data_IF_139158986399
#
_entry.id   IF_139158986399
#
_cell.length_a   1.000
_cell.length_b   1.000
_cell.length_c   1.000
_cell.angle_alpha   90.00
_cell.angle_beta   90.00
_cell.angle_gamma   90.00
#
_symmetry.space_group_name_H-M   'P 1'
#
loop_
_entity.id
_entity.type
_entity.pdbx_description
1 polymer ?
#
# COMPACT_ATOMS: atom_id res chain seq x y z
N UNK A 1 -31.66 -1.30 -45.91
CA UNK A 1 -31.85 -1.04 -44.20
C UNK A 1 -30.78 -1.46 -43.81
N UNK A 2 -29.90 -0.67 -43.72
CA UNK A 2 -28.69 -0.25 -42.27
C UNK A 2 -28.65 -0.74 -41.14
N UNK A 3 -28.32 -2.26 -40.99
CA UNK A 3 -28.11 -2.24 -39.34
C UNK A 3 -26.99 -1.26 -38.24
N UNK A 4 -27.71 -0.89 -38.08
CA UNK A 4 -26.78 -0.15 -36.97
C UNK A 4 -26.32 -0.62 -36.17
N UNK A 5 -24.95 -1.93 -36.15
CA UNK A 5 -24.20 -2.28 -35.18
C UNK A 5 -24.03 -1.54 -33.65
N UNK A 6 -24.81 -1.33 -32.74
CA UNK A 6 -24.33 -0.54 -31.78
C UNK A 6 -23.59 -0.73 -31.00
N UNK A 7 -22.28 -0.58 -30.76
CA UNK A 7 -21.46 -0.77 -29.76
C UNK A 7 -21.95 -1.39 -28.42
N UNK A 8 -22.20 -1.99 -27.70
CA UNK A 8 -22.16 -2.41 -26.11
C UNK A 8 -20.75 -2.20 -25.79
N UNK A 9 -20.62 -0.46 -25.74
CA UNK A 9 -19.09 0.14 -25.21
C UNK A 9 -19.79 -0.35 -23.56
N UNK A 10 -18.75 -1.45 -22.52
CA UNK A 10 -19.14 -0.99 -21.51
C UNK A 10 -18.50 0.48 -20.82
N UNK A 11 -19.65 1.76 -20.85
CA UNK A 11 -19.30 2.89 -20.17
C UNK A 11 -19.62 2.79 -19.13
N UNK A 12 -18.83 2.46 -18.07
CA UNK A 12 -18.97 2.82 -17.12
C UNK A 12 -19.99 2.47 -15.66
N UNK A 13 -19.88 1.08 -15.56
CA UNK A 13 -20.28 0.49 -14.08
C UNK A 13 -19.62 1.20 -13.13
N UNK A 14 -17.98 0.88 -13.48
CA UNK A 14 -16.99 1.79 -12.46
C UNK A 14 -17.03 3.34 -12.46
N UNK A 15 -16.96 4.02 -13.44
CA UNK A 15 -16.98 5.25 -13.63
C UNK A 15 -18.37 5.86 -13.09
N UNK A 16 -19.67 5.53 -13.02
CA UNK A 16 -20.66 5.41 -12.47
C UNK A 16 -20.80 5.59 -10.96
N UNK A 17 -20.54 4.28 -10.54
CA UNK A 17 -20.36 4.20 -9.02
C UNK A 17 -19.28 4.66 -8.39
N UNK A 18 -18.26 5.65 -8.86
CA UNK A 18 -17.22 6.56 -8.35
C UNK A 18 -17.45 7.77 -8.15
N UNK A 19 -18.30 8.59 -9.75
CA UNK A 19 -19.30 10.00 -9.43
C UNK A 19 -20.46 10.01 -8.28
N UNK A 20 -20.91 8.48 -8.30
CA UNK A 20 -22.25 8.64 -7.77
C UNK A 20 -21.23 8.42 -5.76
N UNK A 21 -20.19 8.32 -5.86
CA UNK A 21 -19.44 8.57 -4.08
C UNK A 21 -19.22 10.01 -3.68
N UNK A 22 -18.44 10.10 -4.50
CA UNK A 22 -18.54 11.89 -4.32
C UNK A 22 -19.57 12.37 -4.20
N UNK A 23 -20.48 12.31 -5.11
CA UNK A 23 -22.01 12.96 -4.96
C UNK A 23 -23.04 12.95 -3.81
N UNK A 24 -22.47 11.52 -2.87
CA UNK A 24 -23.17 11.15 -2.08
C UNK A 24 -22.11 11.63 -0.61
N UNK A 25 -21.26 11.91 -0.24
CA UNK A 25 -20.77 12.43 0.41
C UNK A 25 -20.84 14.08 0.00
N UNK A 26 -21.07 14.72 -0.58
CA UNK A 26 -21.58 16.26 -0.91
C UNK A 26 -22.94 16.05 -0.14
N UNK A 27 -23.75 15.44 -0.67
CA UNK A 27 -25.12 15.34 -0.42
C UNK A 27 -25.13 15.02 1.29
N UNK A 28 -24.58 14.18 1.85
CA UNK A 28 -24.23 13.90 3.28
C UNK A 28 -23.80 15.00 3.91
N UNK A 29 -23.53 15.93 3.27
CA UNK A 29 -22.22 17.27 3.97
C UNK A 29 -23.45 17.94 4.18
N UNK A 30 -24.27 18.56 3.18
CA UNK A 30 -25.12 19.28 3.02
C UNK A 30 -26.60 18.67 4.07
N UNK A 31 -26.71 17.42 3.86
CA UNK A 31 -27.75 17.31 4.69
C UNK A 31 -27.77 16.78 6.25
N UNK A 32 -26.06 16.32 6.99
CA UNK A 32 -25.85 16.76 8.17
C UNK A 32 -25.44 17.68 8.69
N UNK A 33 -24.76 18.75 7.69
CA UNK A 33 -24.19 20.02 7.91
C UNK A 33 -22.94 19.73 8.78
N UNK A 34 -22.24 18.53 8.77
CA UNK A 34 -21.34 18.00 9.34
C UNK A 34 -19.89 18.30 8.21
N UNK A 35 -18.54 18.07 8.19
CA UNK A 35 -17.53 17.85 7.46
C UNK A 35 -17.49 16.53 7.48
N UNK A 36 -17.57 15.62 6.18
CA UNK A 36 -17.07 14.31 5.68
C UNK A 36 -16.00 14.00 4.92
N UNK A 37 -15.21 12.97 5.41
CA UNK A 37 -13.76 12.93 5.19
C UNK A 37 -14.42 11.37 4.42
N UNK A 38 -13.45 10.86 2.88
CA UNK A 38 -13.83 9.49 2.94
C UNK A 38 -12.04 9.56 1.49
N UNK A 39 -11.84 8.51 1.53
CA UNK A 39 -10.77 8.19 0.59
C UNK A 39 -11.38 7.42 -0.89
N UNK A 40 -11.73 8.46 -1.55
CA UNK A 40 -11.96 7.78 -3.21
C UNK A 40 -11.08 7.37 -4.44
N UNK A 41 -11.50 6.44 -4.97
CA UNK A 41 -10.61 6.38 -6.15
C UNK A 41 -11.68 6.93 -7.31
N UNK A 42 -11.07 8.09 -8.16
CA UNK A 42 -11.82 9.12 -9.16
C UNK A 42 -10.96 8.81 -10.53
N UNK A 43 -11.08 9.27 -11.54
CA UNK A 43 -11.10 8.10 -12.45
C UNK A 43 -10.87 10.30 -13.06
N UNK A 44 -9.06 10.22 -13.54
CA UNK A 44 -8.74 11.60 -14.09
C UNK A 44 -7.72 11.65 -15.74
N UNK A 45 -7.96 12.31 -16.30
CA UNK A 45 -6.85 12.21 -17.58
C UNK A 45 -6.39 10.77 -18.31
N UNK A 46 -7.44 9.76 -18.18
CA UNK A 46 -7.09 8.02 -18.63
C UNK A 46 -6.38 7.47 -17.41
N UNK A 47 -6.34 7.91 -16.42
CA UNK A 47 -5.88 7.23 -15.34
C UNK A 47 -6.67 7.37 -13.53
N UNK A 48 -6.73 5.51 -12.91
CA UNK A 48 -7.28 5.78 -11.98
C UNK A 48 -6.44 6.41 -10.35
N UNK A 49 -6.75 7.35 -10.05
CA UNK A 49 -6.28 7.94 -8.98
C UNK A 49 -6.89 7.94 -7.27
N UNK A 50 -6.19 7.71 -6.37
CA UNK A 50 -6.52 7.87 -4.80
C UNK A 50 -6.61 9.29 -4.54
N UNK A 51 -8.03 9.96 -4.06
CA UNK A 51 -7.88 11.25 -3.48
C UNK A 51 -8.46 10.98 -1.90
N UNK A 52 -8.07 11.59 -1.09
CA UNK A 52 -8.66 12.22 -0.11
C UNK A 52 -9.34 13.16 -0.48
N UNK A 53 -11.13 12.88 0.15
CA UNK A 53 -11.83 13.97 -0.36
C UNK A 53 -12.34 14.52 1.25
N UNK A 54 -12.23 15.74 0.87
CA UNK A 54 -13.14 16.16 2.74
C UNK A 54 -14.09 17.22 1.98
N UNK A 55 -14.83 17.24 2.53
CA UNK A 55 -16.34 17.98 1.98
C UNK A 55 -16.20 19.13 3.61
N UNK A 56 -16.68 20.43 3.30
CA UNK A 56 -17.10 21.05 4.57
C UNK A 56 -18.53 22.04 4.52
N UNK A 57 -18.91 22.02 5.30
CA UNK A 57 -20.43 22.72 4.96
C UNK A 57 -20.01 23.89 5.40
N UNK A 58 -20.08 25.07 4.35
CA UNK A 58 -20.43 26.67 4.49
C UNK A 58 -21.34 26.86 4.90
N UNK A 59 -22.04 27.26 5.90
CA UNK A 59 -23.07 28.60 5.66
C UNK A 59 -22.45 30.02 5.18
N UNK A 60 -22.94 29.77 3.98
CA UNK A 60 -23.02 31.04 3.60
C UNK A 60 -23.73 32.49 4.31
N UNK A 61 -24.42 33.48 3.26
CA UNK A 61 -25.31 34.81 3.92
C UNK A 61 -26.66 34.30 3.34
N UNK A 62 -27.34 34.73 4.23
CA UNK A 62 -28.82 34.16 4.53
C UNK A 62 -29.27 33.00 3.41
N UNK A 63 -29.23 32.91 2.46
CA UNK A 63 -29.60 32.34 1.31
C UNK A 63 -29.11 31.07 0.43
N UNK A 64 -27.64 30.80 0.79
CA UNK A 64 -26.88 29.98 0.29
C UNK A 64 -26.16 29.17 1.11
N UNK A 65 -26.44 27.88 1.06
CA UNK A 65 -25.85 26.99 1.40
C UNK A 65 -24.61 26.42 0.30
N UNK A 66 -23.12 26.76 1.08
CA UNK A 66 -22.04 26.21 -0.08
C UNK A 66 -21.14 25.01 0.46
N UNK A 67 -20.73 24.09 -0.21
CA UNK A 67 -19.73 22.75 0.32
C UNK A 67 -18.37 23.65 -0.26
N UNK A 68 -17.56 22.76 0.63
CA UNK A 68 -15.79 23.54 0.00
C UNK A 68 -15.80 22.06 -0.21
N UNK A 69 -15.16 21.49 -1.25
CA UNK A 69 -14.22 20.25 -1.53
C UNK A 69 -12.94 20.18 -1.72
N UNK A 70 -12.27 19.73 -0.46
CA UNK A 70 -10.54 19.43 -0.55
C UNK A 70 -10.48 17.88 -1.23
N UNK A 71 -9.53 17.82 -2.25
CA UNK A 71 -9.06 16.69 -3.00
C UNK A 71 -7.42 16.63 -2.45
N UNK A 72 -7.30 15.85 -2.06
CA UNK A 72 -5.66 15.44 -1.79
C UNK A 72 -4.83 14.44 -2.44
N UNK A 73 -4.09 14.22 -3.79
CA UNK A 73 -3.77 12.97 -4.01
C UNK A 73 -3.15 12.27 -3.59
N UNK A 74 -3.61 10.89 -2.76
CA UNK A 74 -3.05 10.12 -2.50
C UNK A 74 -2.45 9.07 -2.81
N UNK A 75 -2.61 8.75 -4.55
CA UNK A 75 -2.13 8.06 -5.28
C UNK A 75 -0.78 7.31 -5.00
N UNK A 76 0.36 8.33 -5.29
CA UNK A 76 1.96 8.02 -4.45
C UNK A 76 2.11 7.49 -3.36
N UNK A 77 1.18 7.95 -2.03
CA UNK A 77 1.60 7.66 -1.16
C UNK A 77 0.76 6.26 -0.55
N UNK A 78 0.14 6.42 -1.20
CA UNK A 78 -0.66 4.07 -0.98
C UNK A 78 -0.38 3.58 -1.82
N UNK A 79 0.42 3.99 -2.94
CA UNK A 79 1.33 2.98 -3.74
C UNK A 79 2.54 2.48 -2.90
N UNK A 80 3.43 3.90 -1.98
CA UNK A 80 4.64 3.39 -1.43
C UNK A 80 3.98 2.30 0.07
N UNK A 81 2.68 2.87 0.42
CA UNK A 81 2.88 2.04 1.63
C UNK A 81 2.56 0.52 1.16
N UNK A 82 1.57 0.71 -0.29
CA UNK A 82 1.41 -0.68 -0.23
C UNK A 82 2.92 -1.88 -0.57
N UNK A 83 3.68 -0.75 -1.37
CA UNK A 83 4.70 -1.70 -1.92
C UNK A 83 5.89 -2.14 -0.21
N UNK A 84 5.79 -1.05 0.32
CA UNK A 84 6.09 -1.70 1.87
C UNK A 84 5.86 -2.75 2.62
N UNK A 85 4.34 -2.77 2.70
CA UNK A 85 3.34 -3.83 3.18
C UNK A 85 3.72 -4.96 2.12
N UNK A 86 3.78 -4.83 1.02
CA UNK A 86 4.17 -6.14 0.20
C UNK A 86 5.71 -7.07 0.59
N UNK A 87 6.39 -5.53 0.49
CA UNK A 87 8.01 -5.76 0.65
C UNK A 87 8.08 -6.50 2.30
N UNK A 88 7.41 -6.05 3.01
CA UNK A 88 7.47 -6.71 4.48
C UNK A 88 6.78 -8.28 4.47
N UNK A 89 5.88 -8.34 4.23
CA UNK A 89 5.11 -9.88 3.88
C UNK A 89 6.10 -10.59 2.88
N UNK A 90 6.65 -10.75 1.94
CA UNK A 90 7.73 -11.16 1.02
C UNK A 90 8.77 -11.38 2.06
N UNK A 91 9.61 -10.34 2.65
CA UNK A 91 10.75 -10.70 3.29
C UNK A 91 10.42 -11.65 4.52
N UNK A 92 9.29 -11.58 5.29
CA UNK A 92 8.98 -12.37 6.49
C UNK A 92 8.80 -14.00 5.68
N UNK A 93 8.29 -13.95 4.61
CA UNK A 93 8.26 -15.51 3.79
C UNK A 93 9.48 -15.98 3.31
N UNK A 94 10.04 -15.01 2.98
CA UNK A 94 11.71 -15.65 2.34
C UNK A 94 12.42 -15.83 3.55
N UNK A 95 12.31 -15.42 5.01
CA UNK A 95 12.88 -15.41 6.16
C UNK A 95 12.70 -17.09 6.64
N UNK A 96 11.31 -16.94 6.40
CA UNK A 96 10.53 -18.14 7.12
C UNK A 96 11.24 -19.62 6.67
N UNK A 97 10.83 -19.64 5.08
CA UNK A 97 11.50 -20.93 4.47
C UNK A 97 13.51 -21.62 5.15
N UNK A 98 14.17 -20.69 5.33
CA UNK A 98 15.77 -21.02 5.73
C UNK A 98 15.75 -21.29 7.25
N UNK A 99 14.61 -20.55 7.97
CA UNK A 99 14.68 -20.99 9.25
C UNK A 99 14.02 -22.59 9.46
N UNK A 100 12.86 -22.55 8.68
CA UNK A 100 12.19 -23.39 8.86
C UNK A 100 13.41 -25.06 8.66
N UNK A 101 13.80 -24.90 7.59
CA UNK A 101 14.96 -25.71 7.21
C UNK A 101 16.54 -25.80 8.03
N UNK A 102 16.28 -25.02 8.73
CA UNK A 102 17.71 -24.88 9.86
C UNK A 102 16.84 -25.88 10.91
N UNK A 103 15.60 -25.43 11.47
CA UNK A 103 14.98 -26.16 12.26
C UNK A 103 15.10 -27.60 12.11
N UNK A 104 14.63 -28.11 11.38
CA UNK A 104 14.35 -29.39 10.43
C UNK A 104 15.23 -30.16 10.56
N UNK A 105 16.20 -29.46 9.74
CA UNK A 105 17.83 -30.16 10.14
C UNK A 105 18.13 -30.38 11.46
N UNK A 106 18.23 -29.16 12.19
CA UNK A 106 18.44 -29.50 13.79
C UNK A 106 17.61 -30.46 14.34
N UNK A 107 16.32 -30.89 13.93
CA UNK A 107 15.76 -31.83 15.23
C UNK A 107 16.23 -33.24 13.92
N UNK A 108 16.54 -33.32 12.77
CA UNK A 108 17.28 -34.48 12.39
C UNK A 108 18.50 -35.07 12.92
N UNK A 109 19.23 -33.80 13.18
CA UNK A 109 20.56 -33.88 13.83
C UNK A 109 20.58 -34.62 15.17
N UNK A 110 19.82 -33.86 15.62
CA UNK A 110 19.49 -34.42 16.77
C UNK A 110 18.66 -36.30 17.54
N UNK A 111 18.33 -36.41 16.29
CA UNK A 111 17.81 -37.83 16.19
C UNK A 111 19.47 -38.62 15.61
N UNK A 112 18.70 -40.39 15.28
CA UNK A 112 19.85 -40.93 15.04
C UNK A 112 20.74 -40.59 13.36
N UNK A 113 20.23 -39.46 12.64
CA UNK A 113 21.13 -39.06 11.85
C UNK A 113 22.57 -38.37 12.38
N UNK A 114 22.27 -37.77 13.33
CA UNK A 114 23.38 -37.42 14.30
C UNK A 114 24.21 -38.62 14.51
N UNK A 115 24.17 -39.99 14.57
CA UNK A 115 24.97 -40.79 14.89
C UNK A 115 26.14 -40.82 13.78
N UNK A 116 25.62 -40.84 12.73
CA UNK A 116 26.54 -41.30 11.60
C UNK A 116 27.25 -40.25 10.99
N UNK A 117 28.60 -40.16 11.38
CA UNK A 117 29.50 -39.17 10.55
C UNK A 117 28.74 -38.57 9.32
N UNK A 118 28.65 -38.95 8.44
CA UNK A 118 28.48 -38.83 6.92
C UNK A 118 27.31 -38.00 6.43
N UNK A 119 26.00 -38.40 7.44
CA UNK A 119 25.11 -37.65 7.38
C UNK A 119 25.47 -36.81 8.12
N UNK A 120 25.38 -36.50 9.48
CA UNK A 120 25.91 -35.44 10.56
C UNK A 120 26.63 -34.18 9.40
N UNK A 121 27.51 -34.52 8.93
CA UNK A 121 28.44 -33.49 7.87
C UNK A 121 27.51 -32.47 7.38
N UNK A 122 26.94 -33.92 6.50
CA UNK A 122 25.95 -33.49 5.15
C UNK A 122 24.90 -31.83 6.00
N UNK A 123 23.88 -32.36 7.05
CA UNK A 123 22.70 -31.99 7.36
C UNK A 123 24.00 -30.63 8.04
N UNK A 124 24.77 -30.39 8.83
CA UNK A 124 25.63 -29.23 9.14
C UNK A 124 26.30 -27.91 8.14
N UNK A 125 25.93 -28.86 6.72
CA UNK A 125 26.89 -28.18 5.66
C UNK A 125 25.37 -27.53 5.05
N UNK A 126 24.59 -27.99 5.06
CA UNK A 126 23.39 -27.79 5.00
C UNK A 126 22.45 -26.56 5.79
N UNK A 127 22.70 -26.43 7.34
CA UNK A 127 22.44 -25.75 8.32
C UNK A 127 23.24 -24.30 7.87
N UNK A 128 24.62 -24.74 7.92
CA UNK A 128 25.65 -23.64 7.67
C UNK A 128 25.23 -22.63 6.54
N UNK A 129 25.17 -23.33 5.32
CA UNK A 129 24.58 -22.72 4.16
C UNK A 129 22.93 -21.74 4.15
N UNK A 130 22.49 -22.08 4.74
CA UNK A 130 21.11 -21.59 4.91
C UNK A 130 20.65 -20.21 6.11
N UNK A 131 21.37 -20.65 7.00
CA UNK A 131 22.17 -19.71 8.25
C UNK A 131 22.99 -18.34 7.45
N UNK A 132 23.58 -18.52 6.50
CA UNK A 132 24.27 -17.88 5.84
C UNK A 132 23.55 -16.81 4.64
N UNK A 133 22.61 -17.65 4.13
CA UNK A 133 21.54 -17.39 3.18
C UNK A 133 20.52 -16.28 4.18
N UNK A 134 20.21 -16.85 5.09
CA UNK A 134 19.55 -15.77 6.29
C UNK A 134 20.11 -14.73 6.60
N UNK A 135 21.15 -14.56 7.39
CA UNK A 135 22.17 -13.21 6.86
C UNK A 135 22.43 -12.38 5.89
N UNK A 136 22.38 -12.82 4.82
CA UNK A 136 22.75 -11.87 3.15
C UNK A 136 21.07 -11.37 3.73
N UNK A 137 20.26 -12.03 3.48
CA UNK A 137 18.51 -11.27 3.63
C UNK A 137 18.29 -10.19 4.38
N UNK A 138 18.47 -10.59 5.83
CA UNK A 138 18.81 -9.51 7.01
C UNK A 138 19.42 -8.82 6.58
N UNK A 139 20.90 -8.52 5.86
CA UNK A 139 21.77 -7.54 5.60
C UNK A 139 20.82 -6.50 4.27
N UNK A 140 20.20 -7.17 3.30
CA UNK A 140 19.63 -6.22 2.57
C UNK A 140 18.71 -6.31 2.86
N UNK A 141 17.62 -6.48 3.60
CA UNK A 141 16.34 -5.98 4.35
C UNK A 141 16.98 -4.75 5.20
N UNK A 142 18.35 -4.61 6.16
CA UNK A 142 18.75 -3.40 6.88
C UNK A 142 19.38 -2.80 6.10
N UNK A 143 19.88 -2.96 4.86
CA UNK A 143 20.54 -1.85 3.57
C UNK A 143 19.42 -0.81 2.96
N UNK A 144 18.32 -1.58 2.78
CA UNK A 144 17.34 -0.83 2.28
C UNK A 144 16.93 0.08 2.86
N UNK A 145 16.42 -0.94 4.34
CA UNK A 145 15.90 0.69 5.33
C UNK A 145 16.70 1.69 5.61
N UNK A 146 17.61 1.78 5.59
CA UNK A 146 18.77 3.12 5.87
C UNK A 146 18.84 3.41 4.62
N UNK A 147 18.67 3.25 3.46
CA UNK A 147 18.61 4.27 1.84
C UNK A 147 17.30 4.71 2.09
N UNK A 148 16.19 4.40 2.27
CA UNK A 148 14.67 4.71 2.36
C UNK A 148 14.62 6.24 3.87
N UNK A 149 15.71 5.83 4.72
CA UNK A 149 15.85 7.18 5.89
C UNK A 149 16.40 8.39 5.30
N UNK A 150 17.23 7.90 4.58
CA UNK A 150 18.33 9.05 3.89
C UNK A 150 17.21 10.23 3.03
N UNK A 151 16.12 9.28 2.40
CA UNK A 151 15.38 9.97 1.45
C UNK A 151 14.18 10.83 2.12
N UNK A 152 13.80 10.40 3.08
CA UNK A 152 12.95 11.41 4.28
C UNK A 152 13.45 11.99 4.07
N UNK A 153 14.63 12.79 4.87
CA UNK A 153 15.11 13.63 5.09
C UNK A 153 15.29 14.83 4.72
N UNK A 154 14.84 14.56 3.17
CA UNK A 154 15.10 15.59 2.28
C UNK A 154 13.69 16.11 1.87
N UNK A 155 12.26 15.85 2.56
CA UNK A 155 11.34 16.27 2.18
C UNK A 155 11.03 17.28 3.22
N UNK A 156 11.44 18.60 2.78
CA UNK A 156 11.52 19.84 3.54
C UNK A 156 9.78 20.45 4.32
N UNK A 157 9.78 20.73 5.66
CA UNK A 157 8.01 21.11 6.00
C UNK A 157 7.85 21.93 5.17
N UNK A 158 7.38 22.19 4.17
CA UNK A 158 6.84 23.43 3.71
C UNK A 158 5.62 23.54 5.03
N UNK A 159 5.42 24.89 5.48
CA UNK A 159 4.27 25.40 6.52
C UNK A 159 3.39 25.66 5.48
N UNK A 160 2.38 25.41 5.98
CA UNK A 160 0.72 26.16 5.27
C UNK A 160 0.96 27.88 5.06
N UNK A 161 1.32 28.47 6.47
CA UNK A 161 2.04 29.76 5.84
C UNK A 161 2.93 30.43 4.85
N UNK A 162 3.91 28.90 4.66
CA UNK A 162 4.52 29.39 3.20
C UNK A 162 3.52 29.43 1.52
N UNK A 163 2.64 29.17 2.06
CA UNK A 163 1.70 29.23 0.16
C UNK A 163 0.68 30.60 0.34
N UNK A 164 0.64 31.15 1.79
CA UNK A 164 -0.68 32.25 1.32
C UNK A 164 -0.28 33.76 1.38
N UNK A 165 1.32 33.88 0.91
CA UNK A 165 1.53 34.97 1.06
C UNK A 165 1.70 35.31 -0.82
#
# INVERSE_FOLDING_TARGET
LLAVDRPETPIAESLVIRQFALSELITQTFNTQQNQQAILNLAVDNGMKQYEVSTFYQKGDVQHAEVMIILYDLTTVLQIERMQSDFLANASHELKTPLTAITGFIETLQGPAGEDATTRQQFLQIVSDEAQRLSLLVNDILSLSRAQQRDDTLQKELTISDMID
#
